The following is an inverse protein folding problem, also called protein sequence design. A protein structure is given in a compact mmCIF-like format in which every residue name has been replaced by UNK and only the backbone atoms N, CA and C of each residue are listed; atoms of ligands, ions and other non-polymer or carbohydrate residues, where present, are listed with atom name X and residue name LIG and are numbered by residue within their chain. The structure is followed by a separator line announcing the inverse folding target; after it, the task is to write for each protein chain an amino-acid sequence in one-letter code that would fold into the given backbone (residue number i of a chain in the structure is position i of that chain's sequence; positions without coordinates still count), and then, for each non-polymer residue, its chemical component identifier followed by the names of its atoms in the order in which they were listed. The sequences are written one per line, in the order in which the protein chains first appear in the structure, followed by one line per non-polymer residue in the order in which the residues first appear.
data_IF_127359936580
#
_entry.id   IF_127359936580
#
_cell.length_a   1.000
_cell.length_b   1.000
_cell.length_c   1.000
_cell.angle_alpha   90.00
_cell.angle_beta   90.00
_cell.angle_gamma   90.00
#
_symmetry.space_group_name_H-M   'P 1'
#
loop_
_entity.id
_entity.type
_entity.pdbx_description
1 polymer ?
#
# COMPACT_ATOMS: atom_id res chain seq x y z
N UNK A 1 14.71 -20.11 19.62
CA UNK A 1 14.36 -18.59 19.18
C UNK A 1 14.82 -18.70 17.43
N UNK A 2 15.89 -19.70 17.05
CA UNK A 2 16.26 -19.79 15.51
C UNK A 2 15.08 -21.35 14.41
N UNK A 3 14.71 -22.09 15.50
CA UNK A 3 13.93 -22.43 15.02
C UNK A 3 12.37 -22.29 14.59
N UNK A 4 12.04 -21.26 15.55
CA UNK A 4 10.70 -20.58 15.53
C UNK A 4 10.46 -19.88 14.50
N UNK A 5 11.85 -18.79 13.97
CA UNK A 5 12.32 -18.16 13.22
C UNK A 5 12.29 -18.83 11.83
N UNK A 6 12.71 -19.91 11.77
CA UNK A 6 12.47 -20.79 10.62
C UNK A 6 11.38 -20.94 9.92
N UNK A 7 10.31 -21.50 11.46
CA UNK A 7 8.83 -21.85 11.18
C UNK A 7 8.09 -20.93 10.48
N UNK A 8 8.50 -19.19 10.73
CA UNK A 8 8.30 -18.59 10.16
C UNK A 8 8.80 -17.89 8.57
N UNK A 9 9.76 -18.43 8.21
CA UNK A 9 10.50 -18.17 6.94
C UNK A 9 9.68 -17.52 6.16
N UNK A 10 8.76 -18.86 5.82
CA UNK A 10 7.83 -17.98 4.17
C UNK A 10 7.24 -16.81 4.74
N UNK A 11 6.34 -16.60 5.46
CA UNK A 11 5.80 -15.76 5.92
C UNK A 11 6.88 -14.17 6.08
N UNK A 12 7.92 -14.73 6.46
CA UNK A 12 8.95 -13.53 6.81
C UNK A 12 9.38 -12.96 5.71
N UNK A 13 10.05 -13.78 4.33
CA UNK A 13 10.50 -13.98 3.57
C UNK A 13 9.26 -12.84 2.54
N UNK A 14 7.77 -13.52 2.15
CA UNK A 14 6.45 -12.80 1.69
C UNK A 14 6.51 -11.32 2.27
N UNK A 15 6.43 -11.17 4.14
CA UNK A 15 6.75 -9.43 4.05
C UNK A 15 7.98 -8.89 4.09
N UNK A 16 8.81 -9.31 3.76
CA UNK A 16 10.29 -8.73 3.13
C UNK A 16 10.60 -8.16 2.08
N UNK A 17 9.36 -8.76 0.99
CA UNK A 17 9.50 -8.67 0.09
C UNK A 17 8.34 -7.73 -0.25
N UNK A 18 6.83 -7.57 -0.05
CA UNK A 18 6.29 -6.88 -0.10
C UNK A 18 6.20 -5.29 0.26
N UNK A 19 7.18 -5.44 1.33
CA UNK A 19 7.62 -4.33 2.34
C UNK A 19 8.48 -3.36 1.40
N UNK A 20 8.62 -4.32 0.51
CA UNK A 20 9.96 -3.03 -0.44
C UNK A 20 9.05 -2.16 -1.75
N UNK A 21 7.71 -2.75 -1.76
CA UNK A 21 6.34 -1.85 -2.06
C UNK A 21 6.26 -0.53 -1.69
N UNK A 22 6.05 -0.90 -0.08
CA UNK A 22 6.25 0.06 0.91
C UNK A 22 7.10 1.26 1.13
N UNK A 23 8.15 0.68 0.81
CA UNK A 23 9.18 1.79 0.66
C UNK A 23 10.04 2.57 -0.75
N UNK A 24 9.02 1.30 -1.88
CA UNK A 24 9.89 2.30 -2.95
C UNK A 24 8.86 3.35 -3.60
N UNK A 25 9.90 4.06 -4.35
CA UNK A 25 9.67 5.37 -5.30
C UNK A 25 9.37 4.84 -6.43
N UNK A 26 8.42 5.98 -6.93
CA UNK A 26 7.59 5.51 -8.62
C UNK A 26 9.08 5.41 -9.46
N UNK A 27 9.29 4.48 -10.55
CA UNK A 27 10.21 4.30 -11.25
C UNK A 27 9.74 5.64 -12.21
N UNK A 28 11.19 5.88 -13.27
CA UNK A 28 10.80 7.66 -14.09
C UNK A 28 9.78 7.22 -14.73
N UNK A 29 9.20 6.27 -15.97
CA UNK A 29 7.90 6.04 -16.37
C UNK A 29 6.69 6.44 -15.46
N UNK A 30 6.72 6.06 -14.24
CA UNK A 30 5.13 6.15 -13.67
C UNK A 30 5.31 7.83 -13.15
N UNK A 31 6.70 8.73 -12.52
CA UNK A 31 7.19 9.57 -11.91
C UNK A 31 6.41 10.33 -12.96
N UNK A 32 6.68 10.21 -14.35
CA UNK A 32 6.24 11.18 -15.18
C UNK A 32 4.54 10.66 -16.12
N UNK A 33 4.08 9.91 -15.99
CA UNK A 33 2.51 9.62 -16.10
C UNK A 33 2.08 10.65 -14.98
N UNK A 34 2.46 10.48 -13.62
CA UNK A 34 1.61 10.92 -12.51
C UNK A 34 1.71 12.11 -13.01
N UNK A 35 3.08 12.94 -13.02
CA UNK A 35 3.08 14.04 -13.25
C UNK A 35 2.07 14.75 -14.90
N UNK A 36 2.08 14.15 -15.47
CA UNK A 36 0.78 14.40 -16.62
C UNK A 36 -0.33 14.34 -16.86
N UNK A 37 -0.58 12.84 -15.86
CA UNK A 37 -2.04 13.24 -15.08
C UNK A 37 -2.33 14.27 -14.40
N UNK A 38 -1.75 14.64 -13.24
CA UNK A 38 -1.63 15.90 -12.69
C UNK A 38 -2.06 17.12 -13.39
N UNK A 39 -0.80 17.65 -14.94
CA UNK A 39 -1.39 18.22 -15.70
C UNK A 39 -2.40 18.64 -16.29
N UNK A 40 -3.00 17.20 -16.72
CA UNK A 40 -3.99 17.60 -17.41
C UNK A 40 -5.41 17.40 -16.63
N UNK A 41 -5.14 16.95 -15.41
CA UNK A 41 -6.24 17.33 -14.58
C UNK A 41 -6.27 19.14 -13.75
N UNK A 42 -5.31 19.62 -14.34
CA UNK A 42 -4.70 21.29 -13.77
C UNK A 42 -4.18 20.99 -12.23
N UNK A 43 -4.20 19.91 -11.77
CA UNK A 43 -3.72 19.94 -10.83
C UNK A 43 -2.29 20.39 -10.07
N UNK A 44 -1.54 20.23 -11.01
CA UNK A 44 0.15 21.05 -10.96
C UNK A 44 0.77 21.20 -12.32
N UNK A 45 0.49 22.49 -12.22
CA UNK A 45 1.37 23.80 -13.38
C UNK A 45 2.71 24.07 -13.30
N UNK A 46 3.61 23.53 -12.60
CA UNK A 46 5.36 23.57 -12.70
C UNK A 46 6.17 22.41 -13.20
N UNK A 47 7.06 22.87 -13.38
CA UNK A 47 8.52 22.45 -13.78
C UNK A 47 8.57 20.82 -13.31
N UNK A 48 8.48 19.90 -14.28
CA UNK A 48 8.67 17.89 -13.83
C UNK A 48 9.96 18.26 -12.85
N UNK A 49 10.58 18.85 -12.86
CA UNK A 49 12.28 18.81 -11.52
C UNK A 49 11.28 19.11 -10.41
N UNK A 50 11.00 20.22 -10.06
CA UNK A 50 9.77 20.44 -8.61
C UNK A 50 8.72 19.48 -7.96
N UNK A 51 8.00 18.79 -9.39
CA UNK A 51 7.40 17.98 -8.78
C UNK A 51 8.08 16.75 -8.43
N UNK A 52 8.71 15.93 -9.33
CA UNK A 52 9.62 14.82 -8.61
C UNK A 52 10.40 15.06 -7.94
N UNK A 53 10.91 16.60 -6.83
CA UNK A 53 11.31 16.37 -5.74
C UNK A 53 10.53 16.33 -4.95
N UNK A 54 8.81 16.90 -5.09
CA UNK A 54 7.99 16.71 -3.89
C UNK A 54 7.56 15.39 -4.09
N UNK A 55 7.35 14.54 -5.45
CA UNK A 55 6.54 13.45 -5.02
C UNK A 55 7.91 12.29 -4.19
N UNK A 56 9.42 12.44 -4.41
CA UNK A 56 9.78 11.92 -3.86
C UNK A 56 9.72 12.13 -2.09
N UNK A 57 9.97 13.35 -2.00
CA UNK A 57 8.89 13.60 -0.65
C UNK A 57 8.09 12.85 -0.17
N UNK A 58 6.80 12.83 -0.78
CA UNK A 58 6.13 11.87 -0.34
C UNK A 58 6.10 10.78 -0.18
N UNK A 59 6.78 9.89 -1.44
CA UNK A 59 7.29 8.33 -1.11
C UNK A 59 8.29 8.56 -0.47
N UNK A 60 8.79 9.34 0.29
CA UNK A 60 10.00 8.70 1.49
C UNK A 60 9.06 8.34 2.74
N UNK A 61 7.47 8.81 3.29
CA UNK A 61 6.80 7.85 3.99
C UNK A 61 6.44 6.30 3.75
N UNK A 62 6.22 5.57 4.45
CA UNK A 62 5.69 3.52 4.17
C UNK A 62 4.33 4.55 3.14
N UNK A 63 4.41 3.82 2.07
CA UNK A 63 2.55 3.34 1.73
C UNK A 63 1.45 3.13 2.76
N UNK A 64 1.45 2.24 3.90
CA UNK A 64 0.62 2.52 4.55
C UNK A 64 0.13 4.05 5.23
N UNK A 65 1.07 4.66 5.49
CA UNK A 65 0.58 6.19 5.85
C UNK A 65 0.48 7.18 4.99
N UNK A 66 0.81 6.72 4.01
CA UNK A 66 0.29 7.78 2.51
C UNK A 66 -1.00 7.83 2.57
N UNK A 67 -1.60 9.16 2.71
CA UNK A 67 -3.28 9.26 2.37
C UNK A 67 -3.16 9.86 1.09
N UNK A 68 -4.41 9.98 0.67
CA UNK A 68 -4.51 10.76 -0.47
C UNK A 68 -4.94 12.26 0.02
N UNK A 69 -5.56 12.88 1.19
CA UNK A 69 -5.42 13.90 1.47
C UNK A 69 -3.83 14.43 1.78
N UNK A 70 -2.78 13.75 1.98
CA UNK A 70 -1.35 14.17 2.33
C UNK A 70 -1.26 14.51 0.87
N UNK A 71 -1.59 13.69 -0.34
CA UNK A 71 -1.13 14.18 -1.59
C UNK A 71 -1.90 15.37 -2.18
N UNK A 72 -3.10 15.65 -1.69
CA UNK A 72 -4.08 16.37 -1.81
C UNK A 72 -3.28 18.18 -1.55
N UNK A 73 -2.84 17.64 -0.33
CA UNK A 73 -2.41 19.02 -0.06
C UNK A 73 -1.45 19.14 -0.38
N UNK A 74 -0.63 18.22 -0.81
CA UNK A 74 0.89 18.53 -1.41
C UNK A 74 0.64 19.43 -2.87
N UNK A 75 -0.50 19.37 -3.65
CA UNK A 75 -0.80 19.68 -4.47
C UNK A 75 -1.80 21.05 -4.75
N UNK A 76 -2.29 21.35 -3.31
CA UNK A 76 -2.97 22.48 -2.82
C UNK A 76 -4.36 22.13 -3.56
N UNK A 77 -4.87 21.17 -3.86
CA UNK A 77 -6.05 20.67 -4.74
C UNK A 77 -6.38 19.34 -4.46
N UNK A 78 -8.06 18.92 -4.44
CA UNK A 78 -8.39 17.30 -4.37
C UNK A 78 -8.16 17.00 -5.85
N UNK A 79 -7.54 15.59 -5.92
CA UNK A 79 -7.82 14.90 -6.69
C UNK A 79 -9.01 13.68 -6.73
N UNK A 80 -9.52 13.62 -7.73
CA UNK A 80 -10.63 12.37 -7.48
C UNK A 80 -9.97 10.97 -6.89
N UNK A 81 -10.33 9.96 -6.21
CA UNK A 81 -10.41 9.17 -5.71
C UNK A 81 -9.83 7.68 -6.69
N UNK A 82 -10.23 8.20 -7.98
CA UNK A 82 -9.85 6.56 -8.55
C UNK A 82 -8.79 7.51 -9.55
N UNK A 83 -8.73 8.75 -9.84
CA UNK A 83 -7.08 8.66 -10.08
C UNK A 83 -6.28 9.09 -9.14
N UNK A 84 -6.21 8.57 -7.60
CA UNK A 84 -4.89 8.54 -6.82
C UNK A 84 -5.11 7.37 -6.66
N UNK A 85 -5.98 6.61 -6.87
CA UNK A 85 -5.61 4.75 -7.10
C UNK A 85 -4.36 4.23 -7.98
N UNK A 86 -4.94 5.24 -8.84
CA UNK A 86 -3.98 4.81 -10.19
C UNK A 86 -2.21 5.60 -9.85
N UNK A 87 -2.09 5.69 -8.69
CA UNK A 87 -0.51 6.42 -8.80
C UNK A 87 -0.58 5.28 -7.21
N UNK A 88 -0.95 4.31 -7.28
CA UNK A 88 -0.33 3.26 -5.96
C UNK A 88 0.58 2.66 -6.72
N UNK A 89 1.82 2.12 -6.54
CA UNK A 89 3.11 1.55 -6.95
C UNK A 89 2.46 -0.40 -7.11
N UNK A 90 3.17 -0.68 -8.26
CA UNK A 90 3.40 -2.17 -8.28
C UNK A 90 4.95 -2.36 -8.24
N UNK A 91 5.13 -3.70 -8.50
CA UNK A 91 6.30 -4.41 -8.88
C UNK A 91 7.44 -3.53 -10.19
N UNK A 92 5.91 -3.03 -11.21
CA UNK A 92 6.55 -3.00 -12.57
C UNK A 92 6.55 -1.16 -12.71
N UNK A 93 5.52 -0.32 -11.71
CA UNK A 93 6.11 0.71 -11.58
C UNK A 93 6.67 1.60 -10.36
N UNK A 94 7.15 0.54 -9.53
CA UNK A 94 8.10 0.55 -8.18
C UNK A 94 9.91 0.90 -9.14
N UNK A 95 10.49 1.39 -8.40
CA UNK A 95 12.08 1.68 -8.62
C UNK A 95 11.85 0.58 -7.26
N UNK A 96 12.31 -0.59 -7.61
CA UNK A 96 13.11 -1.24 -6.19
C UNK A 96 14.18 -1.62 -5.97
N UNK A 97 15.32 -1.20 -5.24
CA UNK A 97 17.05 -1.07 -5.36
C UNK A 97 17.27 -2.38 -5.41
N UNK A 98 18.43 -2.81 -5.69
CA UNK A 98 19.31 -3.98 -5.77
C UNK A 98 19.43 -4.72 -4.37
N UNK A 99 20.69 -2.86 -3.61
CA UNK A 99 21.29 -3.40 -2.76
C UNK A 99 19.60 -3.87 -1.58
N UNK A 100 18.17 -3.62 -1.62
CA UNK A 100 17.48 -4.10 -0.81
C UNK A 100 17.38 -5.84 -1.20
N UNK A 101 17.28 -6.00 -2.95
CA UNK A 101 16.72 -7.15 -2.92
C UNK A 101 18.28 -7.90 -2.41
N UNK A 102 19.46 -7.70 -2.49
CA UNK A 102 20.64 -8.30 -2.19
C UNK A 102 20.88 -8.71 -0.67
N UNK A 103 20.16 -7.77 -0.16
CA UNK A 103 20.33 -7.89 1.76
C UNK A 103 18.96 -8.99 2.10
N UNK A 104 17.60 -8.96 1.53
CA UNK A 104 16.95 -10.12 1.34
C UNK A 104 17.57 -11.63 0.89
N UNK A 105 18.07 -11.02 -0.20
CA UNK A 105 18.78 -12.70 -0.53
C UNK A 105 19.61 -13.27 0.23
N UNK A 106 20.94 -12.51 1.14
CA UNK A 106 21.61 -12.52 1.93
C UNK A 106 20.75 -13.42 3.55
N UNK A 107 19.92 -12.75 3.66
CA UNK A 107 19.15 -13.07 4.77
C UNK A 107 18.92 -14.39 4.68
N UNK A 108 18.04 -14.61 3.72
CA UNK A 108 17.36 -15.73 3.36
C UNK A 108 18.41 -16.94 2.66
N UNK A 109 19.49 -16.60 2.17
CA UNK A 109 20.47 -17.62 2.16
C UNK A 109 20.94 -17.97 3.50
N UNK A 110 20.67 -16.98 4.92
CA UNK A 110 21.63 -17.74 6.39
C UNK A 110 20.64 -18.65 6.83
N UNK A 111 19.27 -18.13 6.20
CA UNK A 111 18.42 -18.98 7.36
C UNK A 111 18.26 -20.42 6.46
N UNK A 112 18.29 -20.56 5.20
CA UNK A 112 17.99 -21.42 4.26
C UNK A 112 19.15 -22.32 4.75
N UNK A 113 20.38 -22.02 4.56
CA UNK A 113 22.01 -23.07 5.08
C UNK A 113 21.63 -23.60 6.34
N UNK A 114 21.00 -22.62 7.22
CA UNK A 114 21.05 -23.03 8.79
C UNK A 114 20.10 -24.16 9.15
N UNK A 115 19.07 -24.27 8.38
CA UNK A 115 18.26 -24.88 8.79
C UNK A 115 17.88 -26.04 7.43
N UNK A 116 18.39 -26.00 6.39
CA UNK A 116 18.25 -27.15 5.02
C UNK A 116 19.86 -27.86 4.93
N UNK A 117 19.55 -28.79 5.01
CA UNK A 117 20.67 -29.73 4.59
C UNK A 117 21.35 -29.81 3.00
N UNK A 118 21.00 -28.80 2.50
CA UNK A 118 21.19 -28.88 0.94
C UNK A 118 22.10 -28.44 0.33
N UNK A 119 22.78 -29.13 -0.44
CA UNK A 119 23.83 -28.48 -1.56
C UNK A 119 23.92 -27.15 -1.40
N UNK A 120 25.11 -26.21 -1.36
CA UNK A 120 25.38 -24.67 -1.64
C UNK A 120 25.37 -24.09 -2.73
N UNK A 121 24.75 -24.74 -3.66
CA UNK A 121 25.07 -24.10 -5.08
C UNK A 121 23.63 -23.93 -4.97
N UNK A 122 22.30 -24.41 -4.61
CA UNK A 122 20.80 -24.29 -4.93
C UNK A 122 20.59 -23.35 -4.40
N UNK A 123 21.04 -22.58 -3.13
CA UNK A 123 21.12 -22.18 -1.90
C UNK A 123 21.81 -20.49 -2.11
N UNK A 124 22.66 -20.70 -2.93
CA UNK A 124 23.24 -19.53 -2.96
C UNK A 124 22.92 -17.89 -3.30
N UNK A 125 23.36 -17.20 -2.72
CA UNK A 125 22.83 -15.66 -2.77
C UNK A 125 22.87 -15.54 -4.24
N UNK A 126 23.56 -15.68 -5.35
CA UNK A 126 22.99 -15.33 -6.31
C UNK A 126 21.92 -15.85 -7.08
N UNK A 127 21.85 -17.38 -6.81
CA UNK A 127 20.30 -17.74 -7.19
C UNK A 127 19.44 -17.52 -6.42
N UNK A 128 19.45 -16.75 -5.16
CA UNK A 128 18.64 -16.25 -4.58
C UNK A 128 17.83 -14.69 -5.01
N UNK A 129 19.42 -14.18 -5.40
CA UNK A 129 19.18 -12.86 -6.04
C UNK A 129 18.52 -12.55 -7.59
N UNK A 130 18.92 -13.89 -8.14
CA UNK A 130 18.36 -13.68 -9.55
C UNK A 130 16.53 -14.34 -9.62
N UNK A 131 16.39 -15.25 -8.31
CA UNK A 131 15.20 -15.27 -8.23
C UNK A 131 13.90 -14.19 -7.49
N UNK A 132 14.71 -13.28 -6.63
CA UNK A 132 13.87 -12.04 -5.74
C UNK A 132 13.81 -11.05 -7.09
N UNK A 133 15.15 -10.90 -8.21
CA UNK A 133 14.98 -9.70 -9.23
C UNK A 133 13.95 -10.40 -10.30
N UNK A 134 13.59 -11.91 -10.65
CA UNK A 134 12.38 -11.87 -11.25
C UNK A 134 11.11 -11.48 -10.43
N UNK A 135 11.12 -11.23 -9.17
CA UNK A 135 10.63 -11.03 -8.80
C UNK A 135 9.53 -9.99 -8.43
N UNK A 136 10.66 -9.63 -8.25
CA UNK A 136 10.53 -7.40 -8.21
C UNK A 136 10.55 -7.11 -9.55
N UNK A 137 11.08 -7.80 -10.67
CA UNK A 137 10.96 -7.22 -12.11
C UNK A 137 9.95 -8.29 -13.08
N UNK A 138 8.85 -8.22 -12.81
CA UNK A 138 7.60 -8.98 -13.59
C UNK A 138 7.89 -8.96 -14.97
N UNK A 139 7.16 -9.94 -15.61
CA UNK A 139 7.00 -9.69 -17.52
C UNK A 139 5.75 -9.09 -17.56
N UNK A 140 4.94 -8.21 -18.31
CA UNK A 140 3.76 -8.11 -18.40
C UNK A 140 2.68 -8.78 -18.05
N UNK A 141 3.03 -10.01 -18.13
CA UNK A 141 1.83 -11.44 -18.12
C UNK A 141 1.95 -11.98 -16.51
N UNK A 142 3.16 -11.10 -16.21
CA UNK A 142 2.98 -12.13 -14.86
C UNK A 142 2.29 -11.24 -13.86
N UNK A 143 2.63 -11.83 -12.40
CA UNK A 143 1.70 -10.78 -11.29
C UNK A 143 2.57 -9.52 -10.68
N UNK A 144 2.03 -8.30 -10.25
CA UNK A 144 3.47 -7.36 -9.99
C UNK A 144 2.77 -6.64 -8.90
N UNK A 145 1.74 -7.06 -7.95
CA UNK A 145 1.20 -6.92 -6.37
C UNK A 145 0.97 -8.40 -5.95
N UNK A 146 1.14 -8.02 -4.40
CA UNK A 146 0.60 -8.67 -3.46
C UNK A 146 1.52 -10.04 -3.45
N UNK A 147 2.50 -10.34 -3.43
CA UNK A 147 3.61 -11.43 -3.66
C UNK A 147 3.03 -12.34 -2.34
N UNK A 148 3.38 -13.73 -3.18
CA UNK A 148 2.98 -14.60 -1.85
C UNK A 148 3.89 -15.84 -2.15
N UNK A 149 4.38 -16.49 -1.26
CA UNK A 149 5.33 -17.55 -0.83
C UNK A 149 5.22 -18.11 -2.07
N UNK A 150 4.20 -19.22 -2.64
CA UNK A 150 3.91 -19.55 -3.86
C UNK A 150 5.03 -19.36 -5.17
N UNK A 151 4.53 -17.49 -5.02
CA UNK A 151 5.39 -17.05 -6.05
C UNK A 151 6.87 -17.13 -6.17
N UNK A 152 7.57 -17.26 -5.10
CA UNK A 152 8.84 -17.22 -4.53
C UNK A 152 9.38 -18.85 -5.37
N UNK A 153 8.06 -19.29 -4.82
CA UNK A 153 8.90 -20.99 -4.93
C UNK A 153 8.96 -21.35 -6.62
N UNK A 154 8.02 -20.63 -7.51
CA UNK A 154 7.98 -20.94 -8.35
C UNK A 154 8.79 -19.82 -9.33
N UNK A 155 9.10 -19.09 -8.81
CA UNK A 155 10.66 -18.59 -9.67
C UNK A 155 11.83 -18.83 -9.46
N UNK A 156 11.59 -19.16 -8.32
CA UNK A 156 12.94 -20.54 -7.84
C UNK A 156 13.05 -21.36 -8.94
N UNK A 157 12.24 -22.44 -8.64
CA UNK A 157 11.97 -23.49 -9.57
C UNK A 157 12.75 -23.40 -10.75
N UNK A 158 11.85 -21.91 -11.68
CA UNK A 158 12.75 -21.59 -12.92
C UNK A 158 13.87 -21.34 -13.03
N UNK A 159 14.55 -20.25 -11.67
CA UNK A 159 16.41 -20.13 -11.83
C UNK A 159 16.68 -21.14 -11.92
N UNK A 160 16.34 -22.40 -10.78
CA UNK A 160 17.53 -23.27 -10.78
C UNK A 160 17.08 -24.81 -12.00
N UNK A 161 15.77 -24.43 -12.79
CA UNK A 161 15.87 -25.10 -13.46
C UNK A 161 16.69 -25.54 -15.09
N UNK A 162 16.76 -23.70 -14.98
CA UNK A 162 17.56 -23.85 -16.09
C UNK A 162 19.75 -23.76 -15.97
N UNK A 163 19.86 -24.39 -14.58
CA UNK A 163 20.74 -24.74 -13.79
C UNK A 163 21.27 -25.93 -13.39
N UNK A 164 20.07 -26.83 -13.25
CA UNK A 164 20.23 -28.62 -12.44
C UNK A 164 20.11 -29.60 -13.27
N UNK A 165 20.61 -30.70 -13.54
CA UNK A 165 20.69 -32.01 -14.07
C UNK A 165 19.28 -32.27 -13.23
N UNK A 166 18.77 -33.11 -13.83
CA UNK A 166 17.37 -34.19 -13.78
C UNK A 166 17.55 -34.88 -12.03
N UNK A 167 18.60 -35.26 -12.11
CA UNK A 167 18.79 -35.96 -10.13
C UNK A 167 18.96 -34.43 -9.21
N UNK A 168 19.72 -33.46 -9.39
CA UNK A 168 19.14 -32.27 -8.45
C UNK A 168 17.99 -31.62 -8.70
N UNK A 169 17.27 -31.92 -9.83
CA UNK A 169 15.54 -31.38 -9.79
C UNK A 169 14.57 -32.08 -9.04
N UNK A 170 14.92 -33.77 -8.87
CA UNK A 170 14.45 -34.34 -7.94
C UNK A 170 14.26 -34.13 -6.46
N UNK A 171 15.70 -33.41 -6.24
CA UNK A 171 16.07 -32.84 -4.53
C UNK A 171 15.28 -31.56 -4.70
N UNK A 172 15.27 -30.58 -5.73
CA UNK A 172 14.91 -29.58 -5.46
C UNK A 172 12.63 -29.31 -5.40
N UNK A 173 12.52 -30.63 -6.02
CA UNK A 173 11.47 -30.99 -5.96
C UNK A 173 10.61 -30.97 -4.52
N UNK A 174 11.39 -32.39 -3.60
CA UNK A 174 11.25 -32.73 -2.11
C UNK A 174 11.71 -31.56 -1.26
N UNK A 175 12.77 -30.62 -1.45
CA UNK A 175 12.85 -29.35 -1.03
C UNK A 175 11.28 -27.91 -1.28
N UNK A 176 10.76 -28.03 -2.29
CA UNK A 176 9.86 -27.01 -2.47
C UNK A 176 8.83 -27.46 -1.96
N UNK A 177 8.53 -29.03 -1.63
CA UNK A 177 7.41 -29.71 -0.94
C UNK A 177 6.93 -29.56 0.60
N UNK A 178 8.65 -29.57 1.22
CA UNK A 178 9.07 -28.52 2.67
C UNK A 178 9.13 -27.58 2.85
N UNK A 179 9.47 -26.49 1.75
CA UNK A 179 8.94 -25.26 2.28
C UNK A 179 7.55 -24.86 1.88
N UNK A 180 6.98 -25.60 1.39
CA UNK A 180 5.35 -25.41 1.35
C UNK A 180 4.46 -25.90 2.12
N UNK A 181 5.01 -26.78 3.15
CA UNK A 181 4.36 -27.30 4.40
C UNK A 181 4.82 -26.06 5.34
N UNK A 182 5.60 -25.67 5.53
CA UNK A 182 6.29 -24.59 6.34
C UNK A 182 5.56 -23.38 6.11
N UNK A 183 4.93 -23.10 4.87
CA UNK A 183 4.14 -22.02 4.61
C UNK A 183 2.42 -22.39 5.22
N UNK A 184 2.14 -23.21 5.08
CA UNK A 184 1.10 -23.90 5.20
C UNK A 184 0.56 -24.03 7.21
N UNK A 185 2.02 -24.31 7.72
CA UNK A 185 1.85 -24.42 8.84
C UNK A 185 1.88 -22.68 9.98
N UNK A 186 2.48 -22.42 9.08
CA UNK A 186 2.27 -20.38 9.38
C UNK A 186 1.31 -20.22 9.07
N UNK A 187 0.76 -20.22 7.89
CA UNK A 187 -0.56 -19.96 7.82
C UNK A 187 -1.95 -20.00 8.89
N UNK A 188 -1.93 -21.16 9.04
CA UNK A 188 -2.77 -21.78 9.86
C UNK A 188 -2.41 -21.23 11.32
N UNK A 189 -1.31 -21.37 12.21
CA UNK A 189 -0.88 -20.60 13.34
C UNK A 189 -1.55 -18.97 13.45
N UNK A 190 -1.34 -18.25 12.09
CA UNK A 190 -2.18 -16.64 11.87
C UNK A 190 -3.08 -16.94 12.19
N UNK A 191 -4.02 -17.60 11.71
CA UNK A 191 -5.58 -17.82 11.46
C UNK A 191 -6.20 -17.99 12.89
N UNK A 192 -5.33 -18.78 13.63
CA UNK A 192 -5.63 -19.05 15.02
C UNK A 192 -5.76 -18.00 15.97
N UNK A 193 -4.80 -17.08 16.03
CA UNK A 193 -4.37 -16.11 16.51
C UNK A 193 -4.92 -14.41 16.34
N UNK A 194 -5.39 -15.26 15.01
CA UNK A 194 -6.38 -13.49 14.38
C UNK A 194 -7.58 -13.85 15.07
N UNK A 195 -8.50 -15.27 14.52
CA UNK A 195 -9.56 -15.29 15.60
C UNK A 195 -9.85 -14.40 16.87
N UNK A 196 -8.60 -14.61 17.46
CA UNK A 196 -9.21 -14.34 19.17
C UNK A 196 -8.98 -12.73 19.27
N UNK A 197 -8.16 -11.85 17.90
CA UNK A 197 -8.02 -10.54 17.94
C UNK A 197 -8.92 -9.95 17.44
N UNK A 198 -10.01 -10.44 16.39
CA UNK A 198 -11.19 -9.74 15.79
C UNK A 198 -12.09 -10.04 16.79
N UNK A 199 -12.30 -10.46 17.86
CA UNK A 199 -13.65 -10.75 18.48
C UNK A 199 -14.11 -9.08 19.33
N UNK A 200 -12.54 -8.46 19.22
CA UNK A 200 -12.62 -6.90 20.04
C UNK A 200 -12.09 -5.92 19.09
N UNK A 201 -12.51 -5.93 17.93
CA UNK A 201 -13.14 -4.56 17.04
C UNK A 201 -14.77 -4.23 16.84
N UNK A 202 -14.51 -2.98 17.81
CA UNK A 202 -16.17 -2.38 17.33
C UNK A 202 -16.36 -2.13 15.47
N UNK A 203 -16.71 -2.64 15.23
CA UNK A 203 -17.15 -2.30 13.73
C UNK A 203 -18.04 -1.18 13.78
N UNK A 204 -18.14 0.02 13.66
CA UNK A 204 -18.71 1.41 13.51
C UNK A 204 -19.72 1.10 12.17
N UNK A 205 -20.58 0.80 12.79
CA UNK A 205 -22.16 0.72 11.27
C UNK A 205 -22.34 2.43 11.04
N UNK A 206 -22.57 2.54 9.76
CA UNK A 206 -23.39 3.64 9.18
C UNK A 206 -24.63 3.43 9.11
N UNK A 207 -25.84 4.49 9.24
CA UNK A 207 -27.44 4.23 8.70
C UNK A 207 -26.74 5.11 6.84
N UNK A 208 -27.68 4.62 6.42
CA UNK A 208 -27.77 5.70 5.09
C UNK A 208 -28.05 6.11 4.92
N UNK A 209 -28.85 6.99 5.84
CA UNK A 209 -29.11 8.54 6.28
C UNK A 209 -27.50 9.29 6.08
N UNK A 210 -26.74 8.81 7.07
CA UNK A 210 -25.65 9.00 7.28
C UNK A 210 -24.41 9.07 6.19
N UNK A 211 -24.45 8.21 5.27
CA UNK A 211 -23.78 7.78 4.37
C UNK A 211 -24.09 8.78 2.92
N UNK A 212 -25.60 9.12 3.03
CA UNK A 212 -25.97 10.12 2.04
C UNK A 212 -26.08 11.64 1.97
N UNK A 213 -25.38 11.69 3.48
CA UNK A 213 -25.03 12.91 4.27
C UNK A 213 -23.68 13.42 3.73
N UNK A 214 -22.87 12.16 4.00
CA UNK A 214 -21.35 12.21 3.91
C UNK A 214 -20.98 12.21 2.17
N UNK A 215 -21.93 11.19 1.47
CA UNK A 215 -21.75 11.47 0.08
C UNK A 215 -22.20 12.85 -0.36
N UNK A 216 -23.33 14.00 0.20
CA UNK A 216 -23.37 15.09 -0.33
C UNK A 216 -22.24 16.12 0.23
N UNK A 217 -21.66 15.65 1.10
CA UNK A 217 -20.84 16.45 2.09
C UNK A 217 -19.76 16.80 1.09
N UNK A 218 -19.16 15.49 0.59
CA UNK A 218 -17.78 14.99 -0.60
C UNK A 218 -18.13 15.52 -2.00
N UNK A 219 -19.34 15.52 -2.28
CA UNK A 219 -20.15 16.23 -3.49
C UNK A 219 -20.09 17.77 -3.62
N UNK A 220 -20.75 18.32 -2.44
CA UNK A 220 -20.10 19.81 -2.40
C UNK A 220 -18.55 20.69 -1.73
N UNK A 221 -17.99 19.59 -1.14
CA UNK A 221 -16.93 20.06 -1.29
C UNK A 221 -16.31 19.79 -2.37
N UNK A 222 -15.89 18.72 -2.92
CA UNK A 222 -15.19 18.80 -4.80
C UNK A 222 -16.12 19.81 -5.67
N UNK A 223 -17.36 20.17 -5.77
CA UNK A 223 -17.46 20.70 -6.71
C UNK A 223 -17.73 22.38 -6.25
N UNK A 224 -17.27 22.70 -4.97
CA UNK A 224 -17.24 24.46 -4.51
C UNK A 224 -19.16 24.46 -4.60
N UNK A 225 -19.85 23.40 -4.35
CA UNK A 225 -21.06 23.49 -3.97
C UNK A 225 -21.64 23.98 -2.53
N UNK A 226 -22.63 24.27 -2.09
CA UNK A 226 -23.69 24.81 -0.41
C UNK A 226 -23.37 23.16 0.45
N UNK A 227 -22.48 23.39 1.12
CA UNK A 227 -22.52 22.08 2.31
C UNK A 227 -24.16 22.57 3.15
N UNK A 228 -24.18 20.73 2.49
CA UNK A 228 -25.72 20.06 3.08
C UNK A 228 -25.64 20.60 4.75
N UNK A 229 -26.85 20.49 4.93
CA UNK A 229 -26.73 20.42 6.49
C UNK A 229 -26.71 19.07 7.71
N UNK A 230 -26.57 19.38 8.54
CA UNK A 230 -26.19 17.84 9.05
C UNK A 230 -27.83 17.12 9.57
N UNK A 231 -28.24 15.89 9.18
CA UNK A 231 -29.18 15.42 9.06
C UNK A 231 -29.32 14.68 10.49
N UNK A 232 -29.14 14.59 11.50
CA UNK A 232 -29.56 13.79 12.43
C UNK A 232 -29.19 14.63 13.84
N UNK A 233 -30.16 15.14 14.77
CA UNK A 233 -29.98 15.96 15.80
C UNK A 233 -30.17 15.13 16.85
N UNK A 234 -30.66 13.96 16.48
CA UNK A 234 -31.37 13.44 17.97
C UNK A 234 -31.11 11.80 17.96
N UNK A 235 -29.72 11.30 17.11
CA UNK A 235 -29.58 10.14 16.89
C UNK A 235 -28.43 9.80 17.98
N UNK A 236 -27.49 8.42 18.34
CA UNK A 236 -26.44 8.19 18.50
C UNK A 236 -25.58 8.74 18.07
N UNK A 237 -24.47 9.38 18.80
CA UNK A 237 -23.79 10.57 18.26
C UNK A 237 -22.26 9.42 17.83
N UNK A 238 -22.00 9.82 16.63
CA UNK A 238 -20.83 8.83 16.36
C UNK A 238 -19.88 10.22 16.42
N UNK A 239 -18.46 9.71 17.01
CA UNK A 239 -17.56 10.40 17.25
C UNK A 239 -16.65 10.99 15.33
N UNK A 240 -16.96 10.53 14.60
CA UNK A 240 -16.43 10.70 13.28
C UNK A 240 -17.43 11.43 12.44
N UNK A 241 -18.82 11.55 12.75
CA UNK A 241 -19.93 12.41 12.14
C UNK A 241 -19.28 13.54 12.31
N UNK A 242 -19.43 13.55 13.67
CA UNK A 242 -19.28 14.91 14.74
C UNK A 242 -18.04 15.60 14.34
N UNK A 243 -17.19 15.25 14.60
CA UNK A 243 -15.83 15.59 13.66
C UNK A 243 -16.04 16.23 12.26
N UNK A 244 -16.52 15.46 11.04
CA UNK A 244 -17.37 15.88 9.68
C UNK A 244 -18.03 17.20 10.04
N UNK A 245 -19.10 17.45 10.76
CA UNK A 245 -19.68 18.37 11.17
C UNK A 245 -19.17 19.62 11.68
N UNK A 246 -18.04 19.32 12.63
CA UNK A 246 -17.16 20.44 12.49
C UNK A 246 -15.97 21.05 11.66
N UNK A 247 -15.96 20.02 11.17
CA UNK A 247 -15.23 20.63 9.96
C UNK A 247 -16.03 21.48 8.64
N UNK A 248 -17.04 20.81 8.03
CA UNK A 248 -17.86 21.46 7.48
C UNK A 248 -18.58 22.91 7.95
N UNK A 249 -18.67 23.38 9.35
CA UNK A 249 -19.12 24.70 9.88
C UNK A 249 -17.93 25.23 9.86
N UNK A 250 -16.72 24.71 10.15
CA UNK A 250 -15.17 25.50 10.33
C UNK A 250 -15.00 26.15 8.91
N UNK A 251 -15.41 25.33 7.67
CA UNK A 251 -15.22 25.54 6.21
C UNK A 251 -16.41 26.63 5.83
N UNK A 252 -17.74 26.57 6.34
CA UNK A 252 -18.60 28.10 6.59
C UNK A 252 -17.94 29.29 7.00
N UNK A 253 -17.57 28.98 7.81
CA UNK A 253 -17.02 30.47 8.62
C UNK A 253 -15.72 30.88 7.89
N UNK A 254 -14.93 29.57 7.43
CA UNK A 254 -13.89 30.16 6.34
C UNK A 254 -13.74 31.31 4.95
N UNK A 255 -15.46 30.20 4.60
CA UNK A 255 -16.28 31.25 3.35
C UNK A 255 -16.18 32.39 3.87
N UNK A 256 -16.53 32.59 4.56
CA UNK A 256 -17.11 34.00 5.26
C UNK A 256 -16.16 35.30 5.56
N UNK A 257 -15.08 34.35 5.94
CA UNK A 257 -14.14 35.72 6.76
C UNK A 257 -13.37 36.09 5.51
N UNK A 258 -13.33 37.58 5.83
CA UNK A 258 -12.25 38.35 4.63
C UNK A 258 -10.58 38.11 5.22
N UNK A 259 -10.49 38.00 6.20
CA UNK A 259 -9.02 37.26 6.88
C UNK A 259 -8.16 36.80 5.84
N UNK A 260 -6.91 37.41 5.45
CA UNK A 260 -6.06 36.36 4.76
C UNK A 260 -5.22 35.65 5.20
N UNK A 261 -5.35 35.07 6.43
CA UNK A 261 -4.52 33.92 7.13
C UNK A 261 -5.73 33.02 6.85
N UNK A 262 -7.16 33.03 7.02
CA UNK A 262 -8.60 31.88 6.99
C UNK A 262 -8.05 31.69 5.35
N UNK A 263 -7.86 32.48 4.83
CA UNK A 263 -8.57 32.27 3.22
C UNK A 263 -7.21 31.71 2.61
N UNK A 264 -6.14 31.28 3.24
CA UNK A 264 -4.72 30.92 2.84
C UNK A 264 -5.64 29.57 3.43
N UNK A 265 -6.07 29.37 4.66
CA UNK A 265 -5.98 27.19 5.04
C UNK A 265 -7.59 27.25 4.53
N UNK A 266 -8.58 27.63 3.12
CA UNK A 266 -9.95 27.45 2.49
C UNK A 266 -9.35 25.90 2.49
N UNK A 267 -8.62 26.11 1.53
CA UNK A 267 -8.48 24.86 0.39
C UNK A 267 -7.71 23.51 1.36
N UNK A 268 -7.05 23.89 2.51
CA UNK A 268 -6.40 22.42 3.23
C UNK A 268 -7.88 22.18 4.07
N UNK A 269 -8.96 23.40 4.49
CA UNK A 269 -9.93 22.76 5.95
C UNK A 269 -11.33 21.72 4.27
N UNK A 270 -10.91 22.14 3.09
CA UNK A 270 -11.66 21.07 1.54
C UNK A 270 -10.91 20.02 1.85
N UNK A 271 -9.65 20.02 1.16
CA UNK A 271 -9.01 18.83 1.59
C UNK A 271 -9.27 17.94 2.46
N UNK A 272 -9.38 18.57 3.67
CA UNK A 272 -9.30 17.87 4.99
C UNK A 272 -11.37 16.97 5.08
N UNK A 273 -12.23 17.68 5.19
CA UNK A 273 -13.41 17.83 4.73
C UNK A 273 -13.51 16.54 3.94
N UNK A 274 -12.84 16.46 2.61
CA UNK A 274 -12.63 15.31 0.91
C UNK A 274 -12.26 13.73 2.28
N UNK A 275 -10.73 14.27 2.64
CA UNK A 275 -10.08 13.11 3.31
C UNK A 275 -10.67 12.08 4.30
N UNK A 276 -11.89 13.17 4.93
CA UNK A 276 -12.53 12.49 6.09
C UNK A 276 -14.03 11.48 5.73
N UNK A 277 -14.58 12.47 4.44
CA UNK A 277 -15.90 11.68 3.86
C UNK A 277 -15.16 10.61 2.92
N UNK A 278 -13.73 10.54 2.33
CA UNK A 278 -13.43 9.46 2.10
C UNK A 278 -12.74 8.10 2.56
N UNK A 279 -12.45 8.17 3.59
CA UNK A 279 -12.38 7.81 5.29
C UNK A 279 -14.04 7.36 5.47
N UNK A 280 -14.95 7.64 6.08
CA UNK A 280 -16.24 7.24 6.43
C UNK A 280 -16.83 6.38 5.17
N UNK A 281 -16.76 6.94 4.22
CA UNK A 281 -17.50 5.94 2.85
C UNK A 281 -16.64 4.70 2.84
N UNK A 282 -15.33 4.53 2.65
CA UNK A 282 -14.51 3.56 2.53
C UNK A 282 -14.60 1.89 4.01
N UNK A 283 -15.09 2.75 5.37
CA UNK A 283 -15.58 2.11 6.46
C UNK A 283 -16.94 1.31 6.22
N UNK A 284 -17.93 1.79 5.17
CA UNK A 284 -18.82 1.05 4.53
C UNK A 284 -18.77 0.00 3.72
N UNK A 285 -17.62 -0.77 4.14
CA UNK A 285 -17.78 -1.52 2.78
C UNK A 285 -17.30 -3.52 2.97
N UNK A 286 -17.22 -3.16 4.47
CA UNK A 286 -17.22 -4.14 5.19
C UNK A 286 -17.72 -4.53 6.33
#
# INVERSE_FOLDING_TARGET
MMQQIWKSFPRLLEQQVNRLLDEAVPNPAKAFQIYKTCQSENLWNESFEKFLTRLNQFCSVPRIERSKGQFDRFLQRPMDSDTYQNFHLTFRTAQVEASEVRNIASWAHHMMRINLKVDQENVSIAVLEKTLFRLTNPSVLEKDLDFEFSDFCEAWKTVLGTMLDETKKVQLHLLLAELRQLDIQSKKADAEISRDVTQVAERIYFTQTEIDWTSQVRRAAFTYGVMPKYPLRNGPEKIYLIELQKMVTLHGLAQLSEKPEIIEHRENIRITILDRCDFLLSVKST
#
